data_IF_596249015741
#
_entry.id   IF_596249015741
#
_cell.length_a   1.000
_cell.length_b   1.000
_cell.length_c   1.000
_cell.angle_alpha   90.00
_cell.angle_beta   90.00
_cell.angle_gamma   90.00
#
_symmetry.space_group_name_H-M   'P 1'
#
loop_
_entity.id
_entity.type
_entity.pdbx_description
1 polymer ?
#
# COMPACT_ATOMS: atom_id res chain seq x y z
N UNK A 1 2.69 -7.35 6.70
CA UNK A 1 2.21 -6.69 7.99
C UNK A 1 2.03 -5.38 7.08
N UNK A 2 1.52 -4.33 7.89
CA UNK A 2 1.30 -2.85 7.79
C UNK A 2 1.16 -1.76 9.19
N UNK A 3 2.32 -1.15 9.74
CA UNK A 3 1.67 0.20 10.71
C UNK A 3 0.77 1.10 10.09
N UNK A 4 0.08 1.07 10.79
CA UNK A 4 -1.65 1.72 10.36
C UNK A 4 -1.46 3.12 11.60
N UNK A 5 -1.11 4.06 11.15
CA UNK A 5 -2.25 5.48 11.82
C UNK A 5 -3.63 5.37 11.69
N UNK A 6 -4.13 5.01 12.45
CA UNK A 6 -5.78 5.08 12.77
C UNK A 6 -6.19 6.84 13.21
N UNK A 7 -5.24 7.81 13.37
CA UNK A 7 -5.35 9.15 13.87
C UNK A 7 -5.44 10.23 12.87
N UNK A 8 -4.72 9.60 11.59
CA UNK A 8 -4.02 10.48 10.72
C UNK A 8 -5.44 10.42 9.57
N UNK A 9 -5.62 11.57 9.71
CA UNK A 9 -7.17 12.24 8.94
C UNK A 9 -6.20 13.23 7.91
N UNK A 10 -6.86 13.16 5.99
CA UNK A 10 -6.36 13.63 5.35
C UNK A 10 -7.05 13.62 3.92
N UNK A 11 -7.25 14.26 3.14
CA UNK A 11 -7.56 14.27 1.79
C UNK A 11 -6.76 13.12 0.99
N UNK A 12 -7.86 12.38 0.03
CA UNK A 12 -6.90 11.66 -0.88
C UNK A 12 -6.45 12.62 -2.17
N UNK A 13 -5.08 13.05 -2.18
CA UNK A 13 -4.40 13.43 -3.61
C UNK A 13 -3.69 12.62 -4.41
N UNK A 14 -4.10 13.05 -5.61
CA UNK A 14 -3.57 12.35 -6.80
C UNK A 14 -1.80 12.53 -6.61
N UNK A 15 -1.42 13.66 -6.16
CA UNK A 15 -0.11 13.66 -6.22
C UNK A 15 0.85 13.01 -4.85
N UNK A 16 -0.16 12.15 -3.69
CA UNK A 16 0.50 11.34 -3.24
C UNK A 16 0.40 10.14 -3.27
N UNK A 17 -0.41 9.37 -4.19
CA UNK A 17 -0.57 8.26 -4.67
C UNK A 17 0.95 7.62 -5.75
N UNK A 18 1.16 6.12 -6.02
CA UNK A 18 2.48 6.12 -6.44
C UNK A 18 1.27 5.00 -8.01
N UNK A 19 0.49 5.20 -8.17
CA UNK A 19 -0.25 4.80 -9.39
C UNK A 19 0.66 5.10 -10.83
N UNK A 20 0.02 4.44 -12.17
CA UNK A 20 0.97 4.93 -13.16
C UNK A 20 -0.51 6.07 -14.01
N UNK A 21 -1.71 5.98 -13.64
CA UNK A 21 -2.55 7.26 -13.90
C UNK A 21 -2.33 8.89 -13.64
N UNK A 22 -2.86 9.43 -13.91
CA UNK A 22 -2.63 10.98 -13.73
C UNK A 22 -3.91 11.54 -13.00
N UNK A 23 -4.78 11.18 -12.96
CA UNK A 23 -5.97 11.30 -12.08
C UNK A 23 -6.01 10.05 -11.00
N UNK A 24 -6.92 10.44 -9.78
CA UNK A 24 -7.81 9.67 -9.13
C UNK A 24 -8.99 9.79 -9.05
N UNK A 25 -10.13 8.95 -8.92
CA UNK A 25 -11.45 9.22 -8.35
C UNK A 25 -11.69 9.62 -6.91
N UNK A 26 -10.63 9.74 -6.13
CA UNK A 26 -10.92 9.97 -5.04
C UNK A 26 -10.68 11.00 -3.88
N UNK A 27 -10.29 11.83 -5.55
CA UNK A 27 -9.89 12.90 -5.22
C UNK A 27 -10.31 14.03 -4.44
N UNK A 28 -9.83 14.57 -3.40
CA UNK A 28 -10.42 15.65 -1.85
C UNK A 28 -11.43 15.15 -0.96
N UNK A 29 -11.63 13.35 -1.37
CA UNK A 29 -12.07 12.79 -0.40
C UNK A 29 -11.85 12.50 0.63
N UNK A 30 -11.94 12.74 2.10
CA UNK A 30 -11.32 12.85 3.45
C UNK A 30 -11.86 11.76 4.21
N UNK A 31 -10.23 10.93 4.59
CA UNK A 31 -10.40 10.03 5.35
C UNK A 31 -9.33 9.80 6.77
N UNK A 32 -9.66 9.06 7.24
CA UNK A 32 -8.82 8.89 8.65
C UNK A 32 -9.00 7.26 8.73
N UNK A 33 -7.47 7.19 8.66
CA UNK A 33 -6.37 5.85 8.39
C UNK A 33 -5.23 5.98 7.44
N UNK A 34 -4.33 5.94 7.85
CA UNK A 34 -2.85 5.81 6.82
C UNK A 34 -2.30 5.21 7.09
N UNK A 35 -1.73 4.09 6.27
CA UNK A 35 -0.27 3.40 6.29
C UNK A 35 0.66 4.22 6.89
N UNK A 36 1.32 4.30 7.40
CA UNK A 36 2.76 4.82 7.25
C UNK A 36 4.07 3.84 7.06
N UNK A 37 4.14 2.50 7.48
CA UNK A 37 5.01 1.30 7.13
C UNK A 37 4.09 0.15 6.65
N UNK A 38 5.05 0.05 5.27
CA UNK A 38 4.49 -0.97 4.84
C UNK A 38 5.95 -2.89 5.21
N UNK A 39 5.60 -3.90 5.40
CA UNK A 39 6.70 -5.03 5.73
C UNK A 39 6.33 -5.67 4.72
N UNK A 40 7.16 -6.83 4.25
CA UNK A 40 6.79 -7.42 3.00
C UNK A 40 8.23 -8.16 3.64
N UNK A 41 7.61 -9.89 3.74
CA UNK A 41 9.03 -11.02 3.98
C UNK A 41 10.29 -10.21 4.74
N UNK A 42 9.66 -9.64 5.95
CA UNK A 42 10.27 -8.76 7.31
C UNK A 42 11.05 -7.72 6.75
N UNK A 43 11.37 -7.20 5.59
CA UNK A 43 11.59 -6.14 5.02
C UNK A 43 10.35 -4.63 4.72
N UNK A 44 11.32 -3.71 5.09
CA UNK A 44 10.36 -2.37 4.97
C UNK A 44 10.66 -1.88 3.36
N UNK A 45 8.80 -1.87 2.89
CA UNK A 45 9.00 -1.88 1.55
C UNK A 45 8.39 -0.17 0.95
N UNK A 46 7.58 0.20 2.35
CA UNK A 46 7.06 1.75 2.42
C UNK A 46 7.31 2.22 3.72
N UNK A 47 7.77 3.38 3.53
CA UNK A 47 7.82 3.86 4.65
C UNK A 47 7.63 5.65 4.65
N UNK A 48 6.74 6.63 5.28
CA UNK A 48 6.64 8.16 5.11
C UNK A 48 6.43 7.80 4.06
N UNK A 49 5.33 8.03 3.29
CA UNK A 49 5.21 8.35 1.96
C UNK A 49 5.92 8.14 0.56
N UNK A 50 7.09 6.88 1.22
CA UNK A 50 8.06 6.77 0.08
C UNK A 50 8.63 5.29 -0.31
N UNK A 51 8.48 4.88 -1.29
CA UNK A 51 9.18 3.46 -1.58
C UNK A 51 10.24 3.38 -1.59
N UNK A 52 10.26 2.30 -1.01
CA UNK A 52 12.32 2.15 -0.24
C UNK A 52 12.25 0.60 -0.72
N UNK A 53 11.46 -0.23 -1.22
CA UNK A 53 11.44 -1.71 -1.55
C UNK A 53 12.32 -1.69 -3.06
N UNK A 54 13.36 -2.79 -3.23
CA UNK A 54 13.70 -3.46 -4.53
C UNK A 54 12.79 -3.63 -5.42
N UNK A 55 12.96 -3.57 -6.50
CA UNK A 55 12.07 -4.13 -8.01
C UNK A 55 12.84 -5.23 -7.91
N UNK A 56 11.69 -6.42 -7.70
CA UNK A 56 12.13 -7.89 -8.18
C UNK A 56 11.88 -8.82 -6.79
N UNK A 57 11.72 -8.36 -5.40
CA UNK A 57 11.76 -8.34 -4.58
C UNK A 57 10.49 -9.64 -3.88
N UNK A 58 9.53 -9.34 -4.97
CA UNK A 58 8.28 -10.13 -4.39
C UNK A 58 8.66 -11.98 -5.48
N UNK A 59 8.00 -13.01 -4.49
CA UNK A 59 7.96 -14.30 -5.25
C UNK A 59 6.50 -15.29 -5.74
N UNK A 60 6.65 -15.82 -6.30
CA UNK A 60 5.55 -16.38 -6.73
C UNK A 60 4.66 -17.15 -5.59
N UNK A 61 3.35 -17.21 -5.10
CA UNK A 61 3.04 -18.18 -4.14
C UNK A 61 2.17 -19.62 -5.03
N UNK A 62 2.74 -20.63 -4.97
CA UNK A 62 2.16 -21.94 -4.89
C UNK A 62 0.96 -21.35 -4.08
N UNK A 63 -0.38 -22.33 -4.90
CA UNK A 63 -1.51 -22.24 -4.26
C UNK A 63 -2.21 -23.77 -4.55
N UNK A 64 -2.68 -24.27 -3.68
CA UNK A 64 -3.18 -25.68 -4.06
C UNK A 64 -4.57 -25.90 -4.66
N UNK A 65 -5.11 -26.69 -4.85
CA UNK A 65 -6.26 -26.76 -5.50
C UNK A 65 -7.61 -26.55 -4.63
N UNK A 66 -8.98 -25.86 -5.22
CA UNK A 66 -9.80 -25.65 -4.61
C UNK A 66 -10.18 -26.59 -3.47
N UNK A 67 -10.65 -26.18 -2.33
CA UNK A 67 -11.31 -26.93 -1.30
C UNK A 67 -12.93 -27.97 -1.34
N UNK A 68 -13.40 -27.12 -2.33
CA UNK A 68 -14.58 -27.86 -3.06
C UNK A 68 -14.53 -28.69 -3.98
N UNK A 69 -13.43 -29.24 -4.44
CA UNK A 69 -12.78 -30.22 -5.00
C UNK A 69 -12.51 -31.94 -4.03
#
# INVERSE_FOLDING_TARGET
VVLWNPKLAKPIRQADLHHGSDYTPWEGVDITGWPVTTIVRGRVVYEHGRLVGDKGAGEVLSRGKSSLM
#
